data_IF_331500432379
#
_entry.id   IF_331500432379
#
_cell.length_a   1.000
_cell.length_b   1.000
_cell.length_c   1.000
_cell.angle_alpha   90.00
_cell.angle_beta   90.00
_cell.angle_gamma   90.00
#
_symmetry.space_group_name_H-M   'P 1'
#
loop_
_entity.id
_entity.type
_entity.pdbx_description
1 polymer ?
#
# COMPACT_ATOMS: atom_id res chain seq x y z
N UNK A 1 28.74 -21.16 -44.15
CA UNK A 1 28.22 -22.07 -42.51
C UNK A 1 27.02 -22.75 -42.28
N UNK A 2 27.45 -24.43 -42.65
CA UNK A 2 26.29 -25.31 -42.77
C UNK A 2 24.83 -25.29 -41.06
N UNK A 3 24.13 -24.91 -40.96
CA UNK A 3 23.36 -24.97 -40.26
C UNK A 3 22.72 -27.02 -39.66
N UNK A 4 23.47 -27.21 -38.78
CA UNK A 4 23.16 -28.62 -38.12
C UNK A 4 22.43 -28.60 -37.10
N UNK A 5 21.51 -29.91 -36.86
CA UNK A 5 20.14 -29.96 -36.58
C UNK A 5 20.92 -29.60 -34.91
N UNK A 6 21.84 -29.64 -34.20
CA UNK A 6 22.91 -29.37 -32.94
C UNK A 6 22.99 -28.07 -32.92
N UNK A 7 23.23 -27.31 -33.73
CA UNK A 7 23.26 -26.17 -33.58
C UNK A 7 21.92 -24.93 -33.90
N UNK A 8 21.24 -25.28 -34.41
CA UNK A 8 19.53 -25.43 -34.42
C UNK A 8 19.13 -25.27 -33.07
N UNK A 9 19.37 -26.74 -32.50
CA UNK A 9 18.88 -26.50 -30.77
C UNK A 9 19.29 -25.49 -29.70
N UNK A 10 20.86 -25.23 -30.15
CA UNK A 10 21.17 -24.21 -29.32
C UNK A 10 21.09 -23.10 -29.50
N UNK A 11 20.85 -22.71 -30.77
CA UNK A 11 20.43 -21.05 -30.65
C UNK A 11 18.86 -21.36 -30.24
N UNK A 12 17.92 -21.68 -30.96
CA UNK A 12 16.64 -21.74 -30.05
C UNK A 12 16.78 -22.08 -28.59
N UNK A 13 17.18 -22.72 -27.65
CA UNK A 13 17.32 -22.57 -26.40
C UNK A 13 18.02 -21.46 -25.99
N UNK A 14 19.17 -20.83 -26.75
CA UNK A 14 19.36 -19.35 -26.20
C UNK A 14 18.34 -18.07 -26.08
N UNK A 15 18.11 -18.29 -27.38
CA UNK A 15 16.56 -17.03 -27.58
C UNK A 15 15.48 -17.35 -26.83
N UNK A 16 15.27 -17.81 -26.08
CA UNK A 16 14.78 -18.23 -24.96
C UNK A 16 14.67 -17.95 -23.49
N UNK A 17 16.37 -18.51 -23.80
CA UNK A 17 16.66 -17.80 -22.41
C UNK A 17 16.79 -16.34 -22.38
N UNK A 18 17.54 -15.85 -23.54
CA UNK A 18 17.78 -14.13 -23.73
C UNK A 18 16.35 -13.78 -23.23
N UNK A 19 15.05 -14.11 -23.73
CA UNK A 19 13.71 -13.18 -23.99
C UNK A 19 13.58 -13.74 -22.26
N UNK A 20 13.51 -14.72 -22.06
CA UNK A 20 12.77 -15.16 -20.48
C UNK A 20 13.51 -14.37 -19.63
N UNK A 21 14.79 -14.00 -19.81
CA UNK A 21 16.28 -13.33 -18.73
C UNK A 21 16.45 -11.91 -19.16
N UNK A 22 15.83 -11.37 -20.27
CA UNK A 22 16.19 -9.74 -20.55
C UNK A 22 15.31 -9.04 -20.34
N UNK A 23 13.97 -9.74 -19.89
CA UNK A 23 12.84 -9.14 -19.83
C UNK A 23 12.76 -8.51 -17.98
N UNK A 24 13.20 -9.50 -17.16
CA UNK A 24 13.56 -9.11 -15.73
C UNK A 24 14.64 -8.40 -15.49
N UNK A 25 15.55 -8.03 -16.55
CA UNK A 25 17.08 -7.46 -16.11
C UNK A 25 16.26 -5.93 -15.71
N UNK A 26 15.14 -5.24 -16.39
CA UNK A 26 14.15 -4.12 -16.37
C UNK A 26 13.39 -3.83 -14.36
N UNK A 27 12.66 -5.33 -14.45
CA UNK A 27 12.04 -5.22 -13.30
C UNK A 27 13.41 -5.20 -11.99
N UNK A 28 14.56 -5.71 -12.15
CA UNK A 28 15.59 -5.38 -10.84
C UNK A 28 16.02 -3.92 -10.73
N UNK A 29 15.75 -2.94 -12.03
CA UNK A 29 16.20 -1.77 -11.73
C UNK A 29 15.22 -1.08 -11.11
N UNK A 30 13.52 -1.53 -11.00
CA UNK A 30 12.86 -0.57 -10.24
C UNK A 30 13.92 -0.33 -8.68
N UNK A 31 13.69 0.73 -8.35
CA UNK A 31 14.34 1.39 -6.78
C UNK A 31 13.53 0.66 -5.79
N UNK A 32 13.68 0.49 -5.08
CA UNK A 32 13.48 0.09 -3.65
C UNK A 32 12.80 1.66 -3.23
N UNK A 33 12.07 1.86 -3.63
CA UNK A 33 11.98 3.54 -3.32
C UNK A 33 11.26 3.14 -1.98
N UNK A 34 11.32 3.69 -0.96
CA UNK A 34 10.51 3.44 0.62
C UNK A 34 9.08 4.79 -0.15
N UNK A 35 8.22 4.08 -0.27
CA UNK A 35 7.40 5.15 -0.51
C UNK A 35 7.05 6.41 0.91
N UNK A 36 6.83 6.85 0.04
CA UNK A 36 6.98 8.61 0.89
C UNK A 36 6.04 8.16 2.34
N UNK A 37 6.31 8.32 3.14
CA UNK A 37 5.24 8.24 4.58
C UNK A 37 4.10 9.39 4.19
N UNK A 38 2.65 8.79 4.44
CA UNK A 38 1.43 9.98 4.52
C UNK A 38 1.74 10.83 5.35
N UNK A 39 2.40 11.11 6.20
CA UNK A 39 3.06 11.96 7.43
C UNK A 39 3.59 13.24 7.32
N UNK A 40 4.36 12.84 6.13
CA UNK A 40 5.59 13.67 5.42
C UNK A 40 5.18 14.87 4.70
N UNK A 41 3.23 14.70 4.06
CA UNK A 41 2.54 15.25 3.42
C UNK A 41 1.64 16.28 4.47
N UNK A 42 0.88 17.60 3.13
CA UNK A 42 -0.36 18.10 4.45
C UNK A 42 -1.33 17.25 4.89
N UNK A 43 -1.49 17.10 6.02
CA UNK A 43 -1.95 15.99 6.99
C UNK A 43 -3.19 17.07 7.62
N UNK A 44 -4.29 16.96 7.20
CA UNK A 44 -5.26 17.74 7.87
C UNK A 44 -6.24 16.65 8.98
N UNK A 45 -6.51 17.53 9.85
CA UNK A 45 -7.58 16.53 11.07
C UNK A 45 -8.81 16.71 10.82
N UNK A 46 -9.75 15.89 10.70
CA UNK A 46 -11.40 15.68 10.24
C UNK A 46 -11.96 15.05 11.74
N UNK A 47 -12.82 15.93 12.28
CA UNK A 47 -13.42 15.30 13.56
C UNK A 47 -14.60 14.41 12.86
N UNK A 48 -15.00 13.30 13.21
CA UNK A 48 -16.41 11.99 12.73
C UNK A 48 -16.64 11.43 14.00
N UNK A 49 -17.12 10.67 14.34
CA UNK A 49 -17.61 9.49 15.14
C UNK A 49 -17.36 7.87 14.24
N UNK A 50 -16.95 7.21 15.51
CA UNK A 50 -16.84 5.82 14.99
C UNK A 50 -17.64 4.97 14.96
N UNK A 51 -18.07 4.17 13.54
CA UNK A 51 -19.19 3.35 13.28
C UNK A 51 -18.81 1.68 13.83
N UNK A 52 -17.66 1.20 13.91
CA UNK A 52 -17.56 0.02 14.41
C UNK A 52 -18.62 -0.91 15.30
N UNK A 53 -18.86 0.33 15.78
CA UNK A 53 -19.71 -0.71 17.33
C UNK A 53 -20.77 0.24 17.79
N UNK A 54 -21.57 -0.13 18.79
CA UNK A 54 -22.68 0.81 19.31
C UNK A 54 -21.93 2.02 19.87
N UNK A 55 -20.91 1.87 20.21
CA UNK A 55 -20.52 2.86 21.60
C UNK A 55 -20.21 4.46 20.91
N UNK A 56 -20.46 4.25 19.41
CA UNK A 56 -20.25 5.70 18.75
C UNK A 56 -19.04 6.47 19.18
N UNK A 57 -17.70 6.32 19.72
CA UNK A 57 -16.61 6.94 20.24
C UNK A 57 -16.15 8.31 18.86
N UNK A 58 -16.25 9.43 19.85
CA UNK A 58 -15.16 10.62 18.62
C UNK A 58 -14.00 10.46 18.19
N UNK A 59 -13.69 10.52 17.26
CA UNK A 59 -12.39 10.49 16.39
C UNK A 59 -11.80 11.65 15.76
N UNK A 60 -10.74 11.55 15.99
CA UNK A 60 -9.92 12.47 15.10
C UNK A 60 -9.26 11.77 14.11
N UNK A 61 -9.53 12.14 12.61
CA UNK A 61 -9.26 11.23 11.24
C UNK A 61 -7.99 12.19 10.70
N UNK A 62 -6.86 11.52 10.30
CA UNK A 62 -5.94 12.10 9.51
C UNK A 62 -6.16 11.96 8.27
N UNK A 63 -6.25 12.75 7.69
CA UNK A 63 -6.41 13.29 5.62
C UNK A 63 -5.27 13.53 5.07
N UNK A 64 -4.83 12.83 4.12
CA UNK A 64 -3.83 13.28 3.36
C UNK A 64 -4.15 12.84 1.60
N UNK A 65 -4.06 13.98 0.87
CA UNK A 65 -4.27 14.23 -0.54
C UNK A 65 -6.24 13.65 -0.93
N UNK A 66 -6.92 13.60 0.07
CA UNK A 66 -8.15 13.48 0.11
C UNK A 66 -8.29 12.19 0.61
N UNK A 67 -7.60 11.53 1.49
CA UNK A 67 -7.57 10.01 1.24
C UNK A 67 -6.92 9.85 3.29
N UNK A 68 -8.18 9.14 3.73
CA UNK A 68 -7.74 8.48 5.49
C UNK A 68 -6.77 7.77 5.74
N UNK A 69 -5.70 8.25 6.48
CA UNK A 69 -4.60 7.15 6.56
C UNK A 69 -4.63 6.89 8.12
N UNK A 70 -4.94 7.43 8.99
CA UNK A 70 -4.79 7.22 10.27
C UNK A 70 -6.34 8.16 11.27
N UNK A 71 -6.79 7.04 12.09
CA UNK A 71 -7.79 7.38 12.87
C UNK A 71 -7.19 7.51 14.40
N UNK A 72 -7.12 8.38 14.87
CA UNK A 72 -7.17 8.10 16.08
C UNK A 72 -8.16 8.75 17.14
N UNK A 73 -8.26 8.58 18.55
CA UNK A 73 -9.24 9.28 19.84
C UNK A 73 -9.29 10.77 19.78
N UNK A 74 -10.42 11.20 19.72
CA UNK A 74 -10.47 12.41 19.68
C UNK A 74 -10.16 13.24 20.98
N UNK A 75 -9.18 13.97 21.60
CA UNK A 75 -9.06 14.38 22.81
C UNK A 75 -10.32 14.93 23.69
N UNK A 76 -10.79 15.90 23.03
CA UNK A 76 -11.97 16.55 23.72
C UNK A 76 -13.69 15.53 23.54
N UNK A 77 -13.20 14.77 23.19
CA UNK A 77 -15.01 13.41 23.18
C UNK A 77 -14.82 12.65 24.71
N UNK A 78 -15.94 12.62 25.64
CA UNK A 78 -15.37 11.63 26.78
C UNK A 78 -15.11 11.06 26.63
N UNK A 79 -16.22 10.08 25.31
CA UNK A 79 -16.23 8.56 25.21
C UNK A 79 -14.58 8.21 25.08
N UNK A 80 -13.99 8.63 23.99
CA UNK A 80 -12.42 8.51 23.59
C UNK A 80 -11.19 9.31 24.07
N UNK A 81 -11.38 10.65 24.55
CA UNK A 81 -10.36 10.99 25.68
C UNK A 81 -9.16 10.60 24.90
N UNK A 82 -8.83 10.71 23.30
CA UNK A 82 -7.32 10.69 23.17
C UNK A 82 -7.36 9.38 22.09
N UNK A 83 -7.83 8.19 22.90
CA UNK A 83 -7.83 6.85 22.87
C UNK A 83 -8.37 5.87 22.15
N UNK A 84 -7.75 4.95 21.40
CA UNK A 84 -8.76 4.66 20.24
C UNK A 84 -8.88 3.15 20.63
N UNK A 85 -9.48 1.92 20.71
CA UNK A 85 -9.56 0.35 20.41
C UNK A 85 -8.92 0.23 18.89
N UNK A 86 -8.24 -1.14 19.11
CA UNK A 86 -7.84 -2.27 17.96
C UNK A 86 -8.99 -1.49 16.79
N UNK A 87 -10.59 -2.23 17.19
CA UNK A 87 -11.23 -1.90 15.84
C UNK A 87 -11.44 -0.67 15.34
N UNK A 88 -11.42 0.19 16.00
CA UNK A 88 -11.59 1.65 15.39
C UNK A 88 -10.44 2.34 14.46
N UNK A 89 -8.76 1.68 14.99
CA UNK A 89 -7.83 1.71 14.46
C UNK A 89 -7.66 1.23 13.50
N UNK A 90 -8.38 0.08 13.18
CA UNK A 90 -8.55 -0.82 11.69
C UNK A 90 -9.63 -0.20 11.06
N UNK A 91 -10.11 0.60 11.35
CA UNK A 91 -11.81 0.90 10.73
C UNK A 91 -10.85 1.74 9.09
N UNK A 92 -9.75 2.18 8.96
CA UNK A 92 -9.35 2.66 7.77
C UNK A 92 -9.23 1.29 7.05
N UNK A 93 -9.17 0.41 7.29
CA UNK A 93 -8.48 -0.60 6.21
C UNK A 93 -9.89 -0.97 5.50
N UNK A 94 -11.32 -1.11 6.49
CA UNK A 94 -12.64 -0.87 6.29
C UNK A 94 -13.31 -0.67 4.69
N UNK A 95 -12.76 1.21 4.97
CA UNK A 95 -12.91 1.82 3.84
C UNK A 95 -12.54 1.73 2.55
N UNK A 96 -11.16 0.60 2.21
CA UNK A 96 -10.10 0.63 1.25
C UNK A 96 -10.11 -0.92 0.65
N UNK A 97 -11.64 -1.98 1.42
CA UNK A 97 -11.41 -3.39 1.19
C UNK A 97 -12.19 -2.85 -0.24
N UNK A 98 -11.60 -3.92 -0.86
CA UNK A 98 -11.96 -4.10 -2.52
C UNK A 98 -13.22 -5.49 -2.88
#
# INVERSE_FOLDING_TARGET
MKLDRRRFLKLSAASVGAVAFGGRAAALRAPWAVPRKWYAGEVRTVFSYCENCFWKCGIAVKVEGGRVRKIDGQEQNPKSRGRLCPRGQAGVAQLYDP
#
